data_IF_638868912600
#
_entry.id   IF_638868912600
#
_cell.length_a   1.000
_cell.length_b   1.000
_cell.length_c   1.000
_cell.angle_alpha   90.00
_cell.angle_beta   90.00
_cell.angle_gamma   90.00
#
_symmetry.space_group_name_H-M   'P 1'
#
loop_
_entity.id
_entity.type
_entity.pdbx_description
1 polymer ?
#
# COMPACT_ATOMS: atom_id res chain seq x y z
N UNK A 1 -10.69 -20.86 -10.78
CA UNK A 1 -9.95 -20.86 -9.26
C UNK A 1 -9.19 -19.39 -8.83
N UNK A 2 -9.36 -18.60 -9.73
CA UNK A 2 -8.46 -17.13 -9.31
C UNK A 2 -6.89 -17.50 -8.45
N UNK A 3 -6.50 -16.58 -7.75
CA UNK A 3 -5.46 -16.60 -6.97
C UNK A 3 -5.08 -18.23 -6.13
N UNK A 4 -6.11 -19.09 -6.10
CA UNK A 4 -6.32 -20.28 -5.32
C UNK A 4 -5.27 -21.23 -6.46
N UNK A 5 -5.31 -21.17 -7.57
CA UNK A 5 -5.10 -21.98 -9.23
C UNK A 5 -3.67 -21.82 -8.88
N UNK A 6 -2.80 -22.80 -9.05
CA UNK A 6 -1.09 -22.69 -8.89
C UNK A 6 -0.80 -21.87 -10.07
N UNK A 7 -1.49 -22.45 -11.31
CA UNK A 7 -0.94 -22.09 -12.62
C UNK A 7 -1.11 -21.01 -12.87
N UNK A 8 -1.99 -20.07 -11.89
CA UNK A 8 -1.89 -17.88 -12.29
C UNK A 8 -0.74 -17.55 -12.64
N UNK A 9 0.55 -18.34 -12.03
CA UNK A 9 1.61 -17.63 -11.76
C UNK A 9 1.52 -17.83 -12.96
N UNK A 10 1.67 -18.40 -14.07
CA UNK A 10 2.14 -18.58 -15.43
C UNK A 10 1.43 -17.88 -16.58
N UNK A 11 -0.09 -17.49 -15.62
CA UNK A 11 -0.81 -17.07 -16.92
C UNK A 11 -0.63 -15.68 -16.35
N UNK A 12 -0.28 -14.98 -15.54
CA UNK A 12 -0.26 -13.70 -14.71
C UNK A 12 1.37 -13.47 -15.76
N UNK A 13 1.99 -14.45 -15.79
CA UNK A 13 3.54 -14.00 -16.44
C UNK A 13 2.88 -13.77 -18.10
N UNK A 14 2.46 -14.72 -18.58
CA UNK A 14 1.79 -14.34 -19.78
C UNK A 14 1.47 -13.26 -20.17
N UNK A 15 0.50 -12.77 -19.51
CA UNK A 15 -0.33 -11.33 -19.58
C UNK A 15 0.45 -10.04 -19.11
N UNK A 16 1.74 -10.59 -18.02
CA UNK A 16 2.70 -9.11 -18.35
C UNK A 16 3.59 -9.05 -19.15
N UNK A 17 3.99 -10.43 -20.00
CA UNK A 17 5.09 -10.37 -20.79
C UNK A 17 4.18 -9.58 -22.37
N UNK A 18 2.95 -10.14 -22.32
CA UNK A 18 2.20 -9.17 -23.43
C UNK A 18 1.77 -7.56 -23.22
N UNK A 19 1.82 -7.40 -22.27
CA UNK A 19 1.56 -5.96 -21.81
C UNK A 19 3.12 -5.27 -21.93
N UNK A 20 4.16 -5.73 -21.66
CA UNK A 20 5.34 -5.53 -21.55
C UNK A 20 6.06 -5.09 -23.10
N UNK A 21 5.88 -6.48 -24.14
CA UNK A 21 6.05 -6.13 -25.75
C UNK A 21 5.25 -5.26 -26.37
N UNK A 22 4.00 -4.42 -25.97
CA UNK A 22 3.15 -3.46 -26.74
C UNK A 22 3.41 -2.35 -25.65
N UNK A 23 4.47 -2.04 -24.34
CA UNK A 23 3.81 -0.89 -23.87
C UNK A 23 5.60 -0.89 -23.61
N UNK A 24 6.71 -1.25 -23.09
CA UNK A 24 7.73 -0.81 -22.61
C UNK A 24 8.43 0.15 -23.64
N UNK A 25 7.61 0.47 -24.97
CA UNK A 25 8.94 1.56 -25.50
C UNK A 25 8.42 3.19 -24.77
N UNK A 26 6.90 2.69 -23.95
CA UNK A 26 6.79 4.10 -23.60
C UNK A 26 6.30 4.18 -21.99
N UNK A 27 6.03 3.35 -21.23
CA UNK A 27 6.04 2.81 -19.89
C UNK A 27 7.93 2.22 -19.41
N UNK A 28 8.22 3.64 -18.66
CA UNK A 28 9.30 3.53 -18.05
C UNK A 28 10.00 2.91 -16.71
N UNK A 29 8.55 2.81 -16.10
CA UNK A 29 8.61 1.99 -15.02
C UNK A 29 7.26 1.08 -14.30
N UNK A 30 7.32 -0.41 -14.41
CA UNK A 30 6.27 -1.38 -14.31
C UNK A 30 6.78 -1.40 -12.75
N UNK A 31 5.27 -1.91 -12.19
CA UNK A 31 5.07 -2.85 -10.96
C UNK A 31 3.81 -3.70 -11.28
N UNK A 32 4.77 -4.83 -10.49
CA UNK A 32 4.15 -6.13 -11.28
C UNK A 32 2.70 -6.33 -10.50
N UNK A 33 2.72 -5.86 -9.15
CA UNK A 33 1.17 -5.91 -8.50
C UNK A 33 1.14 -5.02 -7.51
N UNK A 34 0.04 -4.46 -7.33
CA UNK A 34 -0.28 -3.26 -6.18
C UNK A 34 -1.36 -3.99 -4.77
N UNK A 35 -0.55 -3.81 -3.85
CA UNK A 35 -1.53 -4.12 -2.52
C UNK A 35 -1.80 -5.27 -2.33
N UNK A 36 -0.92 -6.21 -2.68
CA UNK A 36 -1.39 -7.92 -2.42
C UNK A 36 -2.15 -8.15 -1.45
N UNK A 37 -1.87 -7.36 -0.18
CA UNK A 37 -2.38 -7.79 0.96
C UNK A 37 -3.50 -7.31 0.76
N UNK A 38 -4.21 -5.93 0.32
CA UNK A 38 -5.71 -6.21 0.60
C UNK A 38 -6.60 -7.15 -0.73
N UNK A 39 -5.90 -7.60 -1.44
CA UNK A 39 -6.34 -9.24 -2.41
C UNK A 39 -6.40 -9.96 -1.28
N UNK A 40 -5.34 -10.16 -0.71
CA UNK A 40 -5.70 -11.73 0.39
C UNK A 40 -6.54 -11.16 2.03
N UNK A 41 -6.20 -10.61 2.71
CA UNK A 41 -7.14 -10.09 3.44
C UNK A 41 -8.25 -10.02 2.89
N UNK A 42 -9.31 -8.49 2.42
CA UNK A 42 -10.15 -8.67 1.64
C UNK A 42 -10.88 -9.85 0.94
N UNK A 43 -10.03 -10.14 0.16
CA UNK A 43 -10.89 -10.93 -0.69
C UNK A 43 -10.82 -12.36 0.04
N UNK A 44 -10.20 -13.10 0.37
CA UNK A 44 -10.17 -14.36 0.89
C UNK A 44 -9.67 -14.39 2.41
N UNK A 45 -10.03 -13.58 3.00
CA UNK A 45 -9.86 -13.90 4.65
C UNK A 45 -10.40 -13.53 5.18
N UNK A 46 -11.44 -12.20 4.91
CA UNK A 46 -12.49 -11.11 5.40
C UNK A 46 -13.52 -11.27 4.48
N UNK A 47 -13.36 -11.70 3.23
CA UNK A 47 -14.48 -11.44 2.20
C UNK A 47 -15.26 -10.38 2.23
N UNK A 48 -14.66 -8.68 2.43
CA UNK A 48 -15.26 -7.35 2.28
C UNK A 48 -15.16 -7.10 0.63
N UNK A 49 -13.90 -7.59 0.10
CA UNK A 49 -14.05 -7.33 -1.18
C UNK A 49 -13.84 -8.30 -1.97
N UNK A 50 -13.86 -8.52 -3.60
CA UNK A 50 -14.37 -9.72 -4.58
C UNK A 50 -12.77 -10.90 -4.40
N UNK A 51 -12.62 -11.96 -3.92
CA UNK A 51 -14.09 -13.14 -4.77
C UNK A 51 -14.87 -13.01 -4.12
N UNK A 52 -14.76 -12.33 -2.05
CA UNK A 52 -15.43 -12.76 -1.38
C UNK A 52 -15.48 -13.70 -0.34
N UNK A 53 -14.43 -14.14 -0.67
CA UNK A 53 -14.28 -15.92 0.51
C UNK A 53 -13.87 -15.29 2.22
N UNK A 54 -14.24 -15.71 2.71
CA UNK A 54 -13.78 -16.09 4.10
C UNK A 54 -13.50 -17.35 4.80
N UNK A 55 -11.71 -17.55 4.19
CA UNK A 55 -11.16 -19.02 4.83
C UNK A 55 -10.23 -18.81 4.77
N UNK A 56 -9.50 -18.96 5.97
CA UNK A 56 -8.59 -18.72 6.88
C UNK A 56 -7.18 -19.70 6.25
N UNK A 57 -7.86 -20.94 5.22
CA UNK A 57 -6.63 -22.15 4.62
C UNK A 57 -6.37 -21.38 3.33
N UNK A 58 -7.53 -20.05 2.48
CA UNK A 58 -7.32 -20.13 1.36
C UNK A 58 -6.28 -19.01 1.35
N UNK A 59 -6.63 -17.92 2.06
CA UNK A 59 -5.93 -16.86 2.30
C UNK A 59 -4.48 -16.75 2.18
N UNK A 60 -3.36 -17.45 2.91
CA UNK A 60 -1.97 -17.88 2.62
C UNK A 60 -2.09 -18.39 1.25
N UNK A 61 -3.11 -19.22 0.85
CA UNK A 61 -2.35 -20.01 -0.77
C UNK A 61 -2.35 -18.74 -1.51
N UNK A 62 -3.34 -18.04 -1.55
CA UNK A 62 -3.98 -16.75 -2.34
C UNK A 62 -2.10 -15.85 -2.31
N UNK A 63 -1.95 -15.44 -1.05
CA UNK A 63 -1.23 -14.62 -0.73
C UNK A 63 0.12 -15.22 -1.93
N UNK A 64 0.65 -16.62 -1.30
CA UNK A 64 1.67 -16.85 -1.80
C UNK A 64 1.86 -17.69 -3.62
N UNK A 65 0.56 -17.53 -3.86
CA UNK A 65 0.53 -17.55 -5.28
C UNK A 65 0.83 -15.86 -6.29
N UNK A 66 -0.15 -15.02 -5.15
CA UNK A 66 0.13 -13.76 -5.95
C UNK A 66 1.81 -13.56 -5.87
N UNK A 67 2.48 -13.89 -5.13
CA UNK A 67 4.34 -13.34 -5.13
C UNK A 67 4.74 -14.15 -6.08
N UNK A 68 4.54 -15.53 -6.48
CA UNK A 68 4.54 -16.83 -7.37
C UNK A 68 4.43 -15.52 -8.57
N UNK A 69 3.35 -15.34 -8.84
CA UNK A 69 2.69 -14.49 -10.02
C UNK A 69 4.21 -13.39 -10.26
N UNK A 70 4.15 -12.54 -9.10
CA UNK A 70 5.27 -11.27 -8.79
C UNK A 70 6.36 -11.96 -9.79
N UNK A 71 6.78 -12.74 -8.83
CA UNK A 71 8.48 -13.48 -9.81
C UNK A 71 8.35 -13.81 -11.02
N UNK A 72 7.35 -14.40 -11.07
CA UNK A 72 7.34 -14.60 -12.37
C UNK A 72 7.27 -13.85 -13.65
N UNK A 73 6.23 -12.93 -13.02
CA UNK A 73 6.67 -11.41 -14.34
C UNK A 73 7.90 -10.69 -14.10
N UNK A 74 8.60 -10.58 -12.91
CA UNK A 74 9.92 -10.12 -12.86
C UNK A 74 10.88 -10.72 -13.99
N UNK A 75 10.78 -12.52 -13.61
CA UNK A 75 11.80 -13.14 -14.27
C UNK A 75 11.35 -13.02 -16.04
N UNK A 76 9.77 -13.09 -16.23
CA UNK A 76 9.81 -12.56 -17.71
C UNK A 76 10.05 -10.97 -18.54
N UNK A 77 9.98 -10.09 -17.47
CA UNK A 77 10.52 -8.90 -18.07
C UNK A 77 12.25 -9.15 -18.07
N UNK A 78 12.74 -9.05 -16.95
CA UNK A 78 14.20 -9.33 -16.97
C UNK A 78 15.00 -9.88 -18.61
N UNK A 79 14.17 -10.93 -19.39
CA UNK A 79 13.76 -11.64 -20.82
C UNK A 79 13.60 -10.64 -21.84
N UNK A 80 12.79 -9.83 -21.75
CA UNK A 80 12.22 -8.71 -22.83
C UNK A 80 12.37 -7.19 -22.03
N UNK A 81 12.32 -6.63 -21.53
CA UNK A 81 11.95 -5.18 -20.39
C UNK A 81 13.26 -4.68 -20.84
N UNK A 82 13.52 -3.17 -21.23
CA UNK A 82 14.29 -2.53 -21.04
C UNK A 82 14.53 -1.38 -20.21
N UNK A 83 13.68 -1.69 -18.87
CA UNK A 83 13.81 -0.39 -18.37
C UNK A 83 13.28 -0.82 -16.87
N UNK A 84 12.80 -0.23 -15.89
CA UNK A 84 12.43 -0.76 -14.49
C UNK A 84 11.71 -1.37 -13.98
N UNK A 85 11.49 -2.91 -13.12
CA UNK A 85 10.57 -3.29 -12.68
C UNK A 85 10.59 -3.32 -11.19
N UNK A 86 9.44 -3.67 -10.20
CA UNK A 86 9.00 -3.09 -9.15
C UNK A 86 7.77 -3.73 -8.43
N UNK A 87 7.55 -3.76 -6.66
CA UNK A 87 6.50 -4.30 -6.83
C UNK A 87 6.08 -2.76 -5.53
N UNK A 88 4.65 -2.56 -5.65
CA UNK A 88 4.00 -1.56 -4.88
C UNK A 88 3.04 -3.02 -3.62
N UNK A 89 3.38 -2.06 -2.47
CA UNK A 89 2.86 -2.54 -1.01
C UNK A 89 2.33 -1.52 -0.21
N UNK A 90 0.89 -1.88 0.26
CA UNK A 90 0.83 -1.14 1.22
C UNK A 90 1.26 -1.03 2.82
N UNK A 91 1.32 -0.16 3.49
CA UNK A 91 2.30 -0.49 4.09
C UNK A 91 1.51 0.91 5.56
N UNK A 92 2.22 -0.30 6.36
CA UNK A 92 1.52 0.40 7.67
C UNK A 92 2.00 0.32 8.85
N UNK A 93 3.03 1.11 9.75
CA UNK A 93 3.66 1.60 10.75
C UNK A 93 2.50 0.80 12.65
N UNK A 94 3.73 0.06 12.92
CA UNK A 94 2.92 -0.47 14.10
C UNK A 94 3.27 -0.39 15.17
N UNK A 95 2.40 0.06 16.14
CA UNK A 95 3.02 0.71 17.53
C UNK A 95 2.30 -0.39 18.50
N UNK A 96 2.81 -0.40 19.03
CA UNK A 96 2.40 -1.21 20.75
C UNK A 96 1.33 -0.12 21.47
N UNK A 97 0.39 -0.30 21.85
CA UNK A 97 -0.70 0.36 22.26
C UNK A 97 -0.02 0.68 24.17
N UNK A 98 0.74 -0.42 24.82
CA UNK A 98 1.76 -0.47 25.68
C UNK A 98 2.91 -1.22 25.72
N UNK A 99 3.85 -0.93 26.80
CA UNK A 99 4.99 -1.47 26.89
C UNK A 99 4.90 -3.35 27.53
N UNK A 100 3.31 -3.59 27.66
CA UNK A 100 3.10 -4.86 28.01
C UNK A 100 3.55 -6.06 26.60
N UNK A 101 4.26 -7.06 27.34
CA UNK A 101 4.93 -8.01 26.50
C UNK A 101 3.58 -8.58 25.30
N UNK A 102 2.60 -9.03 26.19
CA UNK A 102 1.59 -9.33 25.09
C UNK A 102 1.15 -8.23 24.04
N UNK A 103 1.10 -7.05 24.07
CA UNK A 103 0.43 -5.87 22.97
C UNK A 103 2.01 -6.03 22.06
N UNK A 104 3.04 -6.27 22.83
CA UNK A 104 4.27 -5.90 21.90
C UNK A 104 4.57 -7.32 20.87
N UNK A 105 4.00 -8.65 21.31
CA UNK A 105 3.80 -9.66 20.92
C UNK A 105 2.91 -9.61 19.72
N UNK A 106 1.30 -9.06 20.11
CA UNK A 106 -0.20 -8.54 18.76
C UNK A 106 0.39 -7.72 17.80
N UNK A 107 1.34 -6.54 18.21
CA UNK A 107 2.24 -5.97 17.76
C UNK A 107 2.83 -6.33 16.29
N UNK A 108 4.16 -7.53 16.66
CA UNK A 108 4.73 -8.00 16.11
C UNK A 108 3.90 -8.87 14.77
N UNK A 109 2.85 -9.90 15.14
CA UNK A 109 1.87 -10.31 14.49
C UNK A 109 1.71 -9.88 13.53
N UNK A 110 0.93 -8.46 13.87
CA UNK A 110 0.15 -7.36 13.08
C UNK A 110 1.39 -7.13 11.63
N UNK A 111 2.32 -7.17 12.43
CA UNK A 111 3.88 -6.09 11.53
C UNK A 111 3.83 -7.70 10.35
N UNK A 112 3.66 -8.55 11.01
CA UNK A 112 4.17 -9.75 10.08
C UNK A 112 3.15 -10.13 9.11
N UNK A 113 2.12 -9.80 9.34
CA UNK A 113 0.40 -10.27 8.22
C UNK A 113 0.11 -8.95 7.78
N UNK A 114 0.97 -7.98 7.47
CA UNK A 114 0.31 -6.36 6.85
C UNK A 114 1.76 -6.45 5.97
N UNK A 115 2.54 -6.07 6.56
CA UNK A 115 3.86 -5.75 6.06
C UNK A 115 5.15 -6.37 5.85
N UNK A 116 4.99 -7.41 6.06
CA UNK A 116 6.51 -8.81 6.22
C UNK A 116 6.15 -9.71 5.47
N UNK A 117 4.79 -10.22 5.58
CA UNK A 117 3.69 -11.69 4.92
C UNK A 117 4.69 -11.13 3.06
N UNK A 118 4.56 -9.96 2.42
CA UNK A 118 4.87 -9.42 1.44
C UNK A 118 6.58 -9.69 1.06
N UNK A 119 6.60 -8.57 1.76
CA UNK A 119 8.63 -7.99 1.44
C UNK A 119 8.99 -8.97 1.90
N UNK A 120 9.28 -9.44 3.15
CA UNK A 120 10.44 -10.78 3.21
C UNK A 120 10.92 -11.32 2.57
N UNK A 121 9.16 -12.35 1.96
CA UNK A 121 9.48 -13.15 0.60
C UNK A 121 10.34 -12.97 -0.43
N UNK A 122 9.80 -11.57 -0.61
CA UNK A 122 10.51 -11.07 -1.96
C UNK A 122 11.38 -10.24 -1.70
N UNK A 123 12.15 -9.81 -1.07
CA UNK A 123 13.01 -9.01 -0.67
C UNK A 123 14.42 -9.23 -0.23
N UNK A 124 13.98 -10.65 1.04
CA UNK A 124 15.00 -11.89 1.87
C UNK A 124 14.70 -12.76 1.45
N UNK A 125 14.00 -13.91 0.59
CA UNK A 125 13.93 -15.01 0.30
C UNK A 125 13.36 -15.57 1.32
N UNK A 126 12.86 -15.48 2.29
CA UNK A 126 12.27 -15.93 3.53
C UNK A 126 10.48 -15.09 4.15
N UNK A 127 9.95 -16.34 4.60
CA UNK A 127 8.83 -15.98 5.42
C UNK A 127 9.01 -15.44 6.44
N UNK A 128 8.07 -14.74 7.39
CA UNK A 128 8.50 -14.01 8.73
C UNK A 128 7.97 -15.62 9.74
N UNK A 129 8.24 -15.90 10.98
CA UNK A 129 8.13 -16.98 11.58
C UNK A 129 6.86 -16.75 11.95
N UNK A 130 6.33 -15.80 12.27
CA UNK A 130 5.06 -15.49 13.04
C UNK A 130 3.67 -15.64 11.74
N UNK A 131 3.99 -16.15 11.19
CA UNK A 131 2.90 -16.28 10.01
C UNK A 131 2.35 -18.07 10.46
N UNK A 132 3.16 -18.72 10.64
CA UNK A 132 2.86 -19.85 10.90
C UNK A 132 2.08 -19.70 12.32
N UNK A 133 2.51 -18.79 13.30
CA UNK A 133 2.08 -19.05 14.57
C UNK A 133 0.31 -18.28 14.25
N UNK A 134 0.02 -17.28 13.24
CA UNK A 134 -1.00 -16.57 12.98
C UNK A 134 -1.86 -17.60 12.37
N UNK A 135 -1.17 -18.59 11.45
CA UNK A 135 -2.31 -19.17 10.87
C UNK A 135 -2.62 -20.62 11.38
N UNK A 136 -1.62 -21.39 11.98
CA UNK A 136 -1.52 -22.73 12.72
C UNK A 136 -1.61 -23.77 11.58
N UNK A 137 -2.45 -24.56 11.66
CA UNK A 137 -2.73 -25.74 10.57
C UNK A 137 -3.04 -24.81 9.30
N UNK A 138 -3.18 -23.68 8.95
CA UNK A 138 -3.99 -23.24 7.87
C UNK A 138 -2.64 -23.04 6.96
N UNK A 139 -1.27 -22.84 8.11
CA UNK A 139 -0.07 -22.59 7.17
C UNK A 139 0.75 -23.40 6.27
N UNK A 140 0.46 -23.56 4.80
CA UNK A 140 1.15 -24.41 4.00
C UNK A 140 2.62 -24.48 4.07
N UNK A 141 3.03 -26.09 3.60
CA UNK A 141 4.42 -25.63 3.19
C UNK A 141 4.77 -25.87 1.73
N UNK A 142 5.75 -24.68 1.03
CA UNK A 142 5.55 -24.54 -0.32
C UNK A 142 6.89 -25.38 -0.66
N UNK A 143 7.14 -25.57 -1.85
CA UNK A 143 7.91 -26.28 -2.31
C UNK A 143 8.89 -25.19 -2.51
N UNK A 144 10.29 -25.91 -2.74
CA UNK A 144 11.67 -25.32 -2.23
C UNK A 144 12.02 -24.00 -3.19
N UNK A 145 11.70 -24.16 -4.53
CA UNK A 145 12.18 -23.62 -5.23
C UNK A 145 10.67 -22.08 -5.30
N UNK A 146 10.51 -22.21 -4.80
CA UNK A 146 8.88 -21.30 -5.12
C UNK A 146 9.41 -20.01 -4.60
N UNK A 147 9.81 -19.65 -3.42
CA UNK A 147 10.94 -18.60 -2.85
C UNK A 147 11.99 -18.31 -3.68
N UNK A 148 12.86 -18.85 -4.34
CA UNK A 148 13.61 -18.82 -5.07
C UNK A 148 13.12 -17.89 -6.49
N UNK A 149 12.18 -18.17 -7.02
CA UNK A 149 11.05 -17.97 -7.91
C UNK A 149 10.34 -16.24 -7.83
N UNK A 150 9.87 -16.22 -6.49
CA UNK A 150 9.39 -14.82 -5.61
C UNK A 150 10.31 -13.98 -5.91
N UNK A 151 11.45 -14.57 -4.90
CA UNK A 151 12.77 -13.44 -4.59
C UNK A 151 13.72 -13.01 -5.97
N UNK A 152 13.04 -12.68 -6.93
CA UNK A 152 13.76 -11.97 -8.51
C UNK A 152 14.51 -10.32 -7.72
N UNK A 153 15.59 -9.89 -8.21
CA UNK A 153 15.93 -8.76 -8.12
C UNK A 153 14.70 -7.66 -8.61
N UNK A 154 14.89 -6.76 -7.67
CA UNK A 154 13.70 -5.39 -8.36
C UNK A 154 14.56 -4.36 -8.16
N UNK A 155 13.92 -3.44 -8.99
CA UNK A 155 14.36 -2.01 -9.22
C UNK A 155 13.93 -1.01 -8.31
N UNK A 156 12.63 -1.15 -7.50
CA UNK A 156 12.60 -0.25 -6.88
C UNK A 156 11.00 -1.16 -6.19
N UNK A 157 10.82 -0.29 -4.42
CA UNK A 157 9.84 -0.83 -3.88
C UNK A 157 9.02 0.24 -4.01
N UNK A 158 7.34 0.38 -4.28
CA UNK A 158 6.53 1.38 -4.29
C UNK A 158 6.15 1.41 -3.05
N UNK A 159 5.47 2.29 -1.84
CA UNK A 159 4.67 2.22 -0.71
C UNK A 159 3.41 3.19 -0.57
N UNK A 160 2.65 2.74 -0.54
CA UNK A 160 1.08 3.15 -0.47
C UNK A 160 1.45 3.08 1.07
N UNK A 161 1.12 4.81 1.54
CA UNK A 161 0.90 4.96 2.88
C UNK A 161 -0.51 5.95 3.08
N UNK A 162 -1.51 5.55 4.26
CA UNK A 162 -2.54 6.52 4.52
C UNK A 162 -2.44 6.30 5.90
N UNK A 163 -1.81 5.82 6.56
CA UNK A 163 -2.25 5.38 8.20
C UNK A 163 -1.20 5.15 9.22
N UNK A 164 -1.38 4.87 10.57
CA UNK A 164 -0.77 3.93 11.35
C UNK A 164 -1.53 3.22 12.00
N UNK A 165 -1.23 2.29 12.38
CA UNK A 165 -2.11 1.25 13.68
C UNK A 165 -1.33 1.40 15.07
N UNK A 166 -2.25 1.38 16.45
CA UNK A 166 -1.74 1.58 17.74
C UNK A 166 -2.43 -0.09 17.98
N UNK A 167 -1.81 -1.09 17.95
CA UNK A 167 -2.05 -2.40 18.04
C UNK A 167 -2.15 -2.99 19.79
N UNK A 168 -2.91 -3.28 20.73
CA UNK A 168 -3.37 -4.01 21.68
C UNK A 168 -3.19 -5.66 21.24
N UNK A 169 -3.22 -6.53 22.33
CA UNK A 169 -3.43 -8.02 21.98
C UNK A 169 -5.44 -7.94 22.69
N UNK A 170 -5.92 -8.80 21.82
CA UNK A 170 -6.97 -8.79 22.07
C UNK A 170 -7.40 -10.74 21.73
N UNK A 171 -7.31 -11.56 22.24
CA UNK A 171 -7.33 -12.90 22.42
C UNK A 171 -8.68 -12.97 21.38
N UNK A 172 -9.66 -12.84 21.44
CA UNK A 172 -10.82 -12.44 20.45
C UNK A 172 -10.50 -12.14 18.96
N UNK A 173 -9.71 -11.13 18.77
CA UNK A 173 -9.13 -10.93 17.37
C UNK A 173 -8.63 -11.93 16.51
N UNK A 174 -9.07 -12.65 15.95
CA UNK A 174 -8.79 -13.79 15.20
C UNK A 174 -8.50 -13.18 13.96
N UNK A 175 -7.51 -13.54 12.80
CA UNK A 175 -6.46 -14.99 13.66
C UNK A 175 -5.42 -13.92 14.08
N UNK A 176 -4.85 -13.19 14.35
CA UNK A 176 -3.77 -12.08 14.74
C UNK A 176 -3.29 -12.10 15.87
N UNK A 177 -4.99 -11.80 16.99
CA UNK A 177 -5.05 -11.66 18.57
C UNK A 177 -4.68 -10.48 18.96
N UNK A 178 -5.05 -9.40 17.66
CA UNK A 178 -4.13 -8.07 17.71
C UNK A 178 -5.56 -7.43 17.53
N UNK A 179 -5.67 -6.28 18.01
CA UNK A 179 -6.99 -5.34 17.63
C UNK A 179 -6.09 -3.76 17.99
N UNK A 180 -6.97 -2.97 16.94
CA UNK A 180 -6.46 -1.61 16.77
C UNK A 180 -7.35 -0.80 18.17
N UNK A 181 -6.09 0.01 18.27
CA UNK A 181 -6.61 1.51 19.06
C UNK A 181 -6.76 2.56 18.82
N UNK A 182 -8.10 3.10 18.70
CA UNK A 182 -8.26 4.74 18.00
C UNK A 182 -7.87 5.30 19.26
N UNK A 183 -7.06 6.46 18.86
CA UNK A 183 -6.73 7.71 19.33
C UNK A 183 -7.77 8.85 19.20
N UNK A 184 -7.74 9.35 20.84
CA UNK A 184 -9.01 9.77 21.63
C UNK A 184 -8.69 10.98 20.31
N UNK A 185 -7.60 11.72 20.46
CA UNK A 185 -7.28 13.21 20.45
C UNK A 185 -6.91 12.92 18.62
N UNK A 186 -6.87 12.29 18.01
CA UNK A 186 -6.56 12.39 16.50
C UNK A 186 -7.10 12.75 15.26
N UNK A 187 -7.23 13.42 14.40
CA UNK A 187 -8.12 13.50 13.33
C UNK A 187 -8.00 12.28 12.48
N UNK A 188 -9.11 12.08 12.05
CA UNK A 188 -9.49 10.53 11.47
C UNK A 188 -10.12 11.60 9.88
N UNK A 189 -10.15 10.54 9.09
CA UNK A 189 -10.41 10.78 7.77
C UNK A 189 -11.72 9.70 7.19
N UNK A 190 -12.88 10.52 6.54
CA UNK A 190 -13.71 9.44 6.32
C UNK A 190 -14.16 7.95 6.26
N UNK A 191 -12.85 7.51 5.94
CA UNK A 191 -12.92 6.00 5.24
C UNK A 191 -12.03 5.38 7.45
N UNK A 192 -12.02 6.18 8.22
CA UNK A 192 -11.51 5.77 9.68
C UNK A 192 -10.41 5.62 10.04
N UNK A 193 -9.35 5.97 8.89
CA UNK A 193 -8.23 6.13 9.07
C UNK A 193 -7.24 7.57 9.85
N UNK A 194 -6.56 7.23 11.14
CA UNK A 194 -5.86 8.11 11.60
C UNK A 194 -4.71 9.45 10.57
N UNK A 195 -5.09 10.58 10.66
CA UNK A 195 -3.88 11.31 10.12
C UNK A 195 -2.60 11.22 11.19
N UNK A 196 -1.43 10.17 10.48
CA UNK A 196 -0.41 10.83 11.10
C UNK A 196 0.67 11.01 10.03
N UNK A 197 0.83 11.72 10.01
CA UNK A 197 2.29 12.11 9.05
C UNK A 197 3.42 11.48 9.72
N UNK A 198 3.85 11.33 11.00
CA UNK A 198 4.80 11.03 11.24
C UNK A 198 5.30 9.29 11.04
N UNK A 199 4.02 8.40 10.36
CA UNK A 199 4.47 7.29 9.94
C UNK A 199 4.94 6.83 8.50
N UNK A 200 4.42 8.28 7.79
CA UNK A 200 5.17 7.97 6.27
C UNK A 200 6.44 8.07 6.99
N UNK A 201 7.37 8.89 7.55
CA UNK A 201 8.84 9.30 7.68
C UNK A 201 9.36 7.51 8.57
N UNK A 202 8.48 7.03 9.34
CA UNK A 202 9.14 5.88 10.19
C UNK A 202 8.60 4.93 9.50
N UNK A 203 7.59 4.52 8.45
CA UNK A 203 7.80 3.18 7.55
C UNK A 203 8.72 3.15 6.27
N UNK A 204 9.01 4.62 6.11
CA UNK A 204 10.01 4.58 4.85
C UNK A 204 11.37 4.49 5.41
N UNK A 205 11.96 4.56 6.43
CA UNK A 205 13.12 4.64 7.64
C UNK A 205 13.57 2.96 7.53
N UNK A 206 12.10 2.26 8.05
CA UNK A 206 11.79 1.20 8.59
C UNK A 206 12.25 0.14 7.29
N UNK A 207 11.48 0.05 5.92
CA UNK A 207 12.10 -0.23 5.07
C UNK A 207 13.22 -0.22 4.48
N UNK A 208 14.06 0.81 4.98
CA UNK A 208 15.52 1.39 4.58
C UNK A 208 16.06 0.19 5.40
N UNK A 209 16.07 0.57 6.71
CA UNK A 209 16.78 -0.57 7.71
C UNK A 209 16.91 -2.15 7.32
N UNK A 210 15.33 -2.58 7.26
CA UNK A 210 15.21 -3.69 7.08
C UNK A 210 15.60 -4.09 5.77
N UNK A 211 15.46 -3.82 4.69
CA UNK A 211 16.14 -4.47 3.48
C UNK A 211 16.80 -3.58 2.57
N UNK A 212 17.68 -3.02 3.28
CA UNK A 212 19.07 -2.15 2.71
C UNK A 212 19.06 -1.22 1.94
N UNK A 213 18.22 -0.25 2.27
CA UNK A 213 17.87 1.00 1.16
C UNK A 213 17.41 0.33 -0.22
N UNK A 214 16.46 -0.23 -0.72
CA UNK A 214 16.11 -0.08 -1.78
C UNK A 214 15.71 1.43 -2.42
N UNK A 215 15.47 1.79 -4.24
CA UNK A 215 14.93 2.88 -4.30
C UNK A 215 13.57 2.43 -4.06
N UNK A 216 13.01 3.36 -3.34
CA UNK A 216 11.50 4.18 -3.03
C UNK A 216 10.65 4.96 -3.93
N UNK A 217 9.68 4.85 -4.09
CA UNK A 217 8.35 5.56 -4.32
C UNK A 217 7.28 5.23 -3.06
N UNK A 218 6.96 6.73 -2.95
CA UNK A 218 5.17 6.69 -2.60
C UNK A 218 5.01 6.91 -3.83
N UNK A 219 3.84 5.64 -3.83
CA UNK A 219 3.23 5.50 -5.19
C UNK A 219 1.48 5.40 -4.63
N UNK A 220 0.77 5.57 -3.49
CA UNK A 220 -0.07 6.24 -3.01
C UNK A 220 -0.11 7.15 -1.29
N UNK A 221 -0.80 7.90 -1.58
CA UNK A 221 -0.69 9.01 -0.34
C UNK A 221 -1.85 10.02 -0.80
N UNK A 222 -2.66 10.13 0.16
CA UNK A 222 -4.55 10.50 0.42
C UNK A 222 -4.99 10.17 1.26
N UNK A 223 -6.25 11.38 1.48
CA UNK A 223 -7.40 10.99 2.23
C UNK A 223 -8.73 11.45 1.28
N UNK A 224 -9.56 10.98 1.99
CA UNK A 224 -11.23 11.21 1.56
C UNK A 224 -11.80 12.06 2.82
N UNK A 225 -11.77 13.07 2.34
CA UNK A 225 -12.41 14.32 3.64
C UNK A 225 -13.82 14.62 2.67
N UNK A 226 -15.14 15.07 3.54
CA UNK A 226 -16.48 15.25 3.00
C UNK A 226 -16.06 16.52 1.67
N UNK A 227 -16.76 16.71 0.78
CA UNK A 227 -16.07 17.53 -0.60
C UNK A 227 -17.90 17.97 -0.43
N UNK A 228 -18.00 19.10 -1.16
CA UNK A 228 -19.92 19.27 -1.40
C UNK A 228 -20.31 18.35 -2.86
N UNK A 229 -21.11 18.18 -3.19
CA UNK A 229 -21.35 17.12 -4.05
C UNK A 229 -21.50 17.70 -5.58
N UNK A 230 -21.22 18.68 -5.16
CA UNK A 230 -21.05 20.36 -6.65
C UNK A 230 -20.09 21.10 -6.42
N UNK A 231 -19.49 21.40 -6.99
CA UNK A 231 -18.42 22.33 -7.16
C UNK A 231 -18.83 23.93 -7.08
N UNK A 232 -18.68 24.71 -6.28
CA UNK A 232 -19.46 26.20 -5.87
C UNK A 232 -17.90 26.82 -7.24
N UNK A 233 -18.61 27.04 -8.52
CA UNK A 233 -18.39 28.03 -9.58
C UNK A 233 -17.03 26.91 -10.10
N UNK A 234 -15.46 27.57 -10.19
CA UNK A 234 -14.85 26.54 -10.67
C UNK A 234 -13.64 26.56 -9.46
N UNK A 235 -14.01 26.20 -7.97
CA UNK A 235 -13.31 26.31 -7.06
C UNK A 235 -14.19 25.07 -6.12
N UNK A 236 -13.02 24.05 -5.49
CA UNK A 236 -13.54 23.27 -4.01
C UNK A 236 -12.44 23.75 -3.36
N UNK A 237 -12.92 23.85 -1.93
CA UNK A 237 -12.25 23.86 -1.44
C UNK A 237 -12.23 23.34 0.02
N UNK A 238 -11.25 22.52 0.20
CA UNK A 238 -10.86 21.09 0.65
C UNK A 238 -10.02 20.90 2.00
N UNK A 239 -9.72 22.08 3.05
CA UNK A 239 -8.84 22.39 3.74
C UNK A 239 -8.05 21.35 4.62
N UNK A 240 -8.57 20.25 5.26
CA UNK A 240 -8.34 18.93 5.61
C UNK A 240 -7.18 18.39 4.99
N UNK A 241 -7.84 18.72 3.22
CA UNK A 241 -7.00 17.50 2.59
C UNK A 241 -6.02 18.32 1.83
N UNK A 242 -5.62 19.73 2.06
CA UNK A 242 -4.59 20.95 2.03
C UNK A 242 -3.62 20.31 3.41
N UNK A 243 -4.11 20.08 3.98
CA UNK A 243 -3.15 20.34 5.39
C UNK A 243 -2.83 18.83 5.50
N UNK A 244 -3.14 18.00 5.05
CA UNK A 244 -2.86 16.56 4.93
C UNK A 244 -1.56 16.36 3.94
N UNK A 245 -1.67 16.71 2.96
CA UNK A 245 -0.73 16.69 1.82
C UNK A 245 0.46 17.40 2.43
N UNK A 246 0.49 18.68 2.64
CA UNK A 246 1.42 19.75 3.76
C UNK A 246 2.36 18.73 4.14
N UNK A 247 1.30 18.32 5.50
CA UNK A 247 2.33 17.49 6.15
C UNK A 247 2.81 15.87 5.96
N UNK A 248 2.39 14.98 5.20
CA UNK A 248 2.69 14.12 4.91
C UNK A 248 3.74 14.13 3.75
N UNK A 249 3.63 15.24 2.77
CA UNK A 249 5.00 15.77 2.34
C UNK A 249 5.90 16.27 2.84
N UNK A 250 5.82 16.93 3.96
CA UNK A 250 6.79 17.06 4.89
C UNK A 250 7.70 16.20 5.47
N UNK A 251 6.85 15.16 5.68
CA UNK A 251 7.25 13.84 6.43
C UNK A 251 8.15 12.91 5.19
N UNK A 252 7.92 13.52 4.40
CA UNK A 252 8.53 12.28 3.08
C UNK A 252 10.12 13.34 2.83
N UNK A 253 10.28 14.88 3.23
CA UNK A 253 11.45 15.06 3.21
C UNK A 253 12.25 15.14 4.61
N UNK A 254 12.29 14.67 5.52
CA UNK A 254 12.46 13.68 6.97
C UNK A 254 12.94 12.73 6.67
N UNK A 255 11.89 11.86 6.00
CA UNK A 255 12.58 10.46 5.26
C UNK A 255 14.06 10.71 4.85
N UNK A 256 14.11 11.41 4.04
CA UNK A 256 14.76 11.83 2.91
C UNK A 256 16.10 12.18 3.83
N UNK A 257 15.96 13.32 4.54
CA UNK A 257 17.26 13.27 5.55
C UNK A 257 17.91 12.43 6.30
N UNK A 258 16.66 11.47 6.79
CA UNK A 258 17.46 10.12 7.40
C UNK A 258 18.10 9.36 6.47
N UNK A 259 18.39 9.54 5.34
CA UNK A 259 18.84 8.87 4.24
C UNK A 259 18.24 7.91 3.57
N UNK A 260 16.76 8.28 3.22
CA UNK A 260 16.16 6.83 2.65
C UNK A 260 16.27 7.39 1.25
N UNK A 261 16.70 6.36 0.48
CA UNK A 261 16.61 6.62 -1.24
C UNK A 261 15.69 6.58 -1.33
N UNK A 262 14.80 7.79 -1.51
CA UNK A 262 13.07 8.60 -2.37
C UNK A 262 13.70 8.76 -3.20
N UNK A 263 12.61 8.11 -4.68
CA UNK A 263 12.97 8.78 -6.27
C UNK A 263 11.38 9.41 -6.28
N UNK A 264 10.20 9.18 -5.32
CA UNK A 264 8.94 10.12 -6.36
C UNK A 264 8.19 9.92 -4.95
N UNK A 265 6.98 10.69 -5.38
CA UNK A 265 5.67 10.28 -4.92
C UNK A 265 4.26 11.11 -5.48
N UNK A 266 3.57 10.12 -5.35
CA UNK A 266 1.84 10.01 -6.01
C UNK A 266 1.29 10.25 -4.93
N UNK A 267 0.42 11.35 -5.36
CA UNK A 267 -0.62 11.52 -4.39
C UNK A 267 -2.00 10.51 -5.23
N UNK A 268 -2.81 9.96 -4.04
CA UNK A 268 -3.85 9.62 -4.36
C UNK A 268 -5.32 10.27 -3.89
N UNK A 269 -6.01 10.50 -4.68
CA UNK A 269 -6.06 9.87 -6.58
C UNK A 269 -6.11 11.30 -7.12
N UNK A 270 -5.79 11.81 -8.61
CA UNK A 270 -5.69 12.73 -9.07
C UNK A 270 -7.38 12.61 -9.37
N UNK A 271 -8.43 12.36 -9.51
CA UNK A 271 -9.70 12.48 -10.04
C UNK A 271 -10.53 11.99 -8.82
N UNK A 272 -11.62 12.08 -8.46
CA UNK A 272 -12.58 11.22 -7.73
C UNK A 272 -13.06 10.31 -8.14
N UNK A 273 -12.84 9.05 -7.77
CA UNK A 273 -13.24 7.35 -8.70
C UNK A 273 -14.21 6.74 -7.61
N UNK A 274 -14.17 5.52 -8.11
CA UNK A 274 -14.92 4.46 -7.48
C UNK A 274 -13.72 4.14 -6.51
N UNK A 275 -14.52 4.08 -5.51
CA UNK A 275 -13.62 3.68 -4.25
C UNK A 275 -14.06 1.97 -3.58
N UNK A 276 -13.50 1.08 -4.74
CA UNK A 276 -14.19 -0.48 -4.39
C UNK A 276 -15.43 -0.98 -3.56
N UNK A 277 -15.22 -1.25 -2.31
CA UNK A 277 -17.12 -1.24 -2.14
C UNK A 277 -17.65 -0.22 -1.58
N UNK A 278 -16.69 0.88 -1.10
CA UNK A 278 -17.63 2.10 -1.11
C UNK A 278 -18.04 3.11 -1.90
N UNK A 279 -17.54 2.45 -3.25
CA UNK A 279 -18.23 3.11 -4.44
C UNK A 279 -17.77 4.41 -4.46
N UNK A 280 -18.83 5.52 -5.29
CA UNK A 280 -18.78 6.94 -5.09
C UNK A 280 -19.03 7.61 -4.03
N UNK A 281 -18.71 6.85 -2.91
CA UNK A 281 -19.16 8.01 -1.55
C UNK A 281 -17.68 8.18 -0.88
N UNK A 282 -16.67 7.72 -1.14
CA UNK A 282 -15.56 8.00 -0.49
C UNK A 282 -14.63 9.23 -1.65
N UNK A 283 -14.51 9.93 -1.46
CA UNK A 283 -13.75 11.00 -2.62
C UNK A 283 -12.54 11.57 -1.77
N UNK A 284 -11.47 10.75 -2.73
CA UNK A 284 -9.82 11.00 -2.46
C UNK A 284 -9.28 11.69 -3.63
N UNK A 285 -9.88 12.16 -4.51
CA UNK A 285 -9.31 13.18 -5.44
C UNK A 285 -8.99 14.57 -4.97
N UNK A 286 -8.00 15.01 -6.04
CA UNK A 286 -7.53 16.16 -5.71
C UNK A 286 -7.78 17.40 -6.76
N UNK A 287 -8.67 16.45 -7.64
CA UNK A 287 -9.98 17.08 -8.90
C UNK A 287 -11.15 16.60 -8.48
N UNK A 288 -12.20 17.53 -8.05
CA UNK A 288 -13.55 17.15 -7.90
C UNK A 288 -14.33 16.44 -9.11
N UNK A 289 -14.42 15.88 -9.06
CA UNK A 289 -15.58 14.93 -10.37
C UNK A 289 -16.94 15.14 -9.77
N UNK A 290 -17.98 15.73 -10.49
CA UNK A 290 -19.63 15.97 -11.00
C UNK A 290 -19.89 14.77 -11.28
N UNK A 291 -20.41 13.91 -10.50
CA UNK A 291 -20.58 12.03 -11.48
C UNK A 291 -21.57 12.10 -12.49
N UNK A 292 -22.72 12.85 -12.65
CA UNK A 292 -23.79 13.26 -13.18
C UNK A 292 -23.33 14.12 -14.48
N UNK A 293 -22.45 15.02 -14.35
CA UNK A 293 -22.23 15.96 -15.59
C UNK A 293 -20.86 15.33 -16.04
N UNK A 294 -20.02 14.70 -15.61
CA UNK A 294 -18.56 14.86 -15.61
C UNK A 294 -17.54 15.99 -15.43
N UNK A 295 -18.16 17.22 -14.90
CA UNK A 295 -16.79 17.99 -14.64
C UNK A 295 -16.09 17.82 -13.97
N UNK A 296 -14.98 17.93 -14.09
CA UNK A 296 -13.96 17.90 -13.53
C UNK A 296 -13.33 19.70 -13.01
N UNK A 297 -12.92 19.56 -11.46
CA UNK A 297 -12.98 20.77 -10.59
C UNK A 297 -11.70 20.77 -9.65
N UNK A 298 -10.50 21.26 -10.65
CA UNK A 298 -9.50 21.52 -9.37
C UNK A 298 -9.58 21.88 -7.73
N UNK A 299 -9.67 21.19 -6.81
CA UNK A 299 -9.74 21.45 -5.49
C UNK A 299 -8.68 22.39 -5.04
N UNK A 300 -8.67 22.62 -3.78
CA UNK A 300 -7.38 23.40 -3.22
C UNK A 300 -6.17 22.87 -2.52
N UNK A 301 -6.42 21.63 -2.58
CA UNK A 301 -4.99 20.71 -2.76
C UNK A 301 -4.27 19.96 -3.99
N UNK A 302 -5.40 20.13 -5.17
CA UNK A 302 -4.56 20.37 -6.52
C UNK A 302 -3.44 21.61 -6.64
N UNK A 303 -4.15 23.04 -6.06
CA UNK A 303 -3.37 23.98 -6.02
C UNK A 303 -2.05 23.94 -5.60
N UNK A 304 -2.06 23.51 -4.08
CA UNK A 304 -1.01 23.03 -3.14
C UNK A 304 -0.32 22.05 -3.73
N UNK A 305 -0.80 20.94 -4.82
CA UNK A 305 0.47 20.00 -4.81
C UNK A 305 1.26 20.31 -6.38
N UNK A 306 0.27 21.22 -7.06
CA UNK A 306 0.85 21.77 -8.35
C UNK A 306 2.41 23.02 -7.86
N UNK A 307 1.55 23.88 -6.36
CA UNK A 307 2.90 24.75 -5.88
C UNK A 307 3.89 23.70 -5.09
N UNK A 308 3.93 22.67 -4.81
CA UNK A 308 4.66 22.01 -4.17
C UNK A 308 5.89 21.47 -5.26
N UNK A 309 5.34 21.22 -6.53
CA UNK A 309 6.13 20.46 -7.36
C UNK A 309 6.94 21.63 -8.27
N UNK A 310 5.95 23.10 -8.45
CA UNK A 310 6.88 24.15 -9.10
C UNK A 310 7.76 24.93 -8.43
N UNK A 311 8.05 24.07 -7.15
CA UNK A 311 8.89 25.06 -5.93
C UNK A 311 9.66 23.79 -5.63
N UNK A 312 9.45 22.78 -5.67
CA UNK A 312 10.12 21.71 -5.44
C UNK A 312 10.52 21.66 -4.09
N UNK A 313 9.17 22.10 -3.61
CA UNK A 313 8.94 21.73 -1.85
C UNK A 313 9.29 22.79 -1.21
N UNK A 314 10.06 24.05 -1.64
CA UNK A 314 9.61 25.34 -0.97
C UNK A 314 8.55 26.14 -0.18
N UNK A 315 8.03 25.87 -1.05
CA UNK A 315 6.40 26.29 -0.16
C UNK A 315 5.65 25.55 1.04
N UNK A 316 6.86 24.66 1.45
CA UNK A 316 6.42 24.05 2.42
C UNK A 316 7.02 24.08 3.75
N UNK A 317 8.10 25.42 3.74
CA UNK A 317 8.60 26.00 4.50
C UNK A 317 8.30 27.42 4.48
N UNK A 318 6.75 28.13 4.11
CA UNK A 318 6.05 29.04 3.86
C UNK A 318 5.24 28.72 4.93
N UNK A 319 4.76 30.01 6.47
CA UNK A 319 3.98 29.98 7.31
C UNK A 319 2.49 29.71 6.80
#
# INVERSE_FOLDING_TARGET
GGWLNPDIAGWFADYASAAFRRLDGRVKLWATLNEPWVVTDGGYLHGALAPGHRNRFEAPIAAHHLMRAHGAAVKAYRGEGKHRIGVVVNLEPKYAASEDAADRAATARADAYMNRQFLDPMLLGRYPDELAEIFGEAWPSWPAGDLELINQPLDFVGVNYYTRNVTRFDPDAWPLRAAPVRQKQATYTETGWEVFPQGMTDILVWVKQRYGNPPLYVTENGAAFFDPPTAQADRVDDPLRVDYLRKHIAAIHAAREAGVDLRGYFAWSLLDNFEWSLGYSKRFGIVHVDFETQKRTPKNSARLYSSIIASNGAVLNEP
#
